data_IF_599935651259
#
_entry.id   IF_599935651259
#
_cell.length_a   1.000
_cell.length_b   1.000
_cell.length_c   1.000
_cell.angle_alpha   90.00
_cell.angle_beta   90.00
_cell.angle_gamma   90.00
#
_symmetry.space_group_name_H-M   'P 1'
#
loop_
_entity.id
_entity.type
_entity.pdbx_description
1 polymer ?
#
# COMPACT_ATOMS: atom_id res chain seq x y z
N UNK A 1 16.71 3.59 -1.74
CA UNK A 1 16.56 2.39 -1.76
C UNK A 1 14.76 2.23 -2.04
N UNK A 2 14.65 1.11 -2.57
CA UNK A 2 13.40 0.69 -3.19
C UNK A 2 12.93 -0.05 -2.49
N UNK A 3 11.33 -0.27 -1.99
CA UNK A 3 11.06 -0.72 -1.07
C UNK A 3 9.58 -1.33 -1.98
N UNK A 4 9.43 -3.22 -1.68
CA UNK A 4 8.10 -3.69 -2.41
C UNK A 4 7.42 -4.20 -1.17
N UNK A 5 5.88 -3.54 -1.09
CA UNK A 5 5.10 -4.11 -0.32
C UNK A 5 5.34 -5.75 -0.11
N UNK A 6 5.84 -6.45 0.76
CA UNK A 6 5.49 -7.48 1.38
C UNK A 6 4.34 -8.70 2.23
N UNK A 7 4.41 -9.68 2.60
CA UNK A 7 3.62 -10.18 3.54
C UNK A 7 4.23 -9.33 5.16
N UNK A 8 5.00 -9.05 4.76
CA UNK A 8 5.73 -8.80 6.31
C UNK A 8 5.37 -6.74 6.64
N UNK A 9 4.80 -6.32 5.62
CA UNK A 9 4.68 -5.04 5.60
C UNK A 9 3.27 -4.85 6.41
N UNK A 10 3.74 -3.85 7.51
CA UNK A 10 2.46 -3.72 8.19
C UNK A 10 1.60 -2.40 8.31
N UNK A 11 2.42 -1.18 8.38
CA UNK A 11 2.06 0.13 7.36
C UNK A 11 2.79 0.74 6.80
N UNK A 12 2.48 1.89 5.85
CA UNK A 12 3.39 2.97 5.45
C UNK A 12 2.80 4.13 5.34
N UNK A 13 3.49 4.77 6.12
CA UNK A 13 3.19 6.11 6.97
C UNK A 13 4.32 7.55 6.26
N UNK A 14 3.27 8.78 6.00
CA UNK A 14 4.34 9.54 5.51
C UNK A 14 4.95 10.29 6.25
N UNK A 15 6.39 10.42 6.19
CA UNK A 15 7.02 10.74 7.16
C UNK A 15 7.85 12.29 6.75
N UNK A 16 8.05 12.76 4.99
CA UNK A 16 7.76 14.05 5.14
C UNK A 16 7.30 14.17 3.69
N UNK A 17 7.55 15.05 2.89
CA UNK A 17 6.84 15.38 1.36
C UNK A 17 7.14 14.37 0.18
N UNK A 18 8.30 14.18 0.84
CA UNK A 18 9.58 13.12 -0.33
C UNK A 18 9.62 11.36 0.04
N UNK A 19 9.41 11.06 1.41
CA UNK A 19 9.47 9.60 2.03
C UNK A 19 8.43 9.32 2.75
N UNK A 20 9.05 8.34 3.26
CA UNK A 20 8.15 7.23 3.98
C UNK A 20 8.57 6.73 5.11
N UNK A 21 7.70 6.21 5.96
CA UNK A 21 8.41 5.18 7.26
C UNK A 21 7.25 4.32 7.01
N UNK A 22 8.36 2.79 7.25
CA UNK A 22 7.32 1.84 6.82
C UNK A 22 8.00 1.25 8.18
N UNK A 23 6.54 0.27 8.50
CA UNK A 23 6.51 -0.52 10.04
C UNK A 23 6.26 -1.79 9.43
N UNK A 24 7.47 -2.55 9.98
CA UNK A 24 7.76 -4.10 9.67
C UNK A 24 7.64 -5.19 10.71
N UNK A 25 7.31 -6.29 11.17
CA UNK A 25 6.79 -7.15 11.52
C UNK A 25 8.13 -6.63 13.72
N UNK A 26 9.60 -6.59 12.68
CA UNK A 26 10.47 -5.88 14.09
C UNK A 26 11.33 -5.29 13.63
N UNK A 27 10.48 -3.96 12.90
CA UNK A 27 11.38 -3.24 12.17
C UNK A 27 10.90 -1.97 11.86
N UNK A 28 11.58 -0.68 11.28
CA UNK A 28 11.11 -0.14 10.35
C UNK A 28 12.41 0.57 9.71
N UNK A 29 11.19 1.45 8.93
CA UNK A 29 12.87 1.71 7.48
C UNK A 29 11.96 3.05 7.13
N UNK A 30 13.05 3.78 6.86
CA UNK A 30 13.07 5.08 6.11
C UNK A 30 13.30 4.98 4.63
N UNK A 31 11.73 4.83 3.71
CA UNK A 31 12.65 4.73 2.18
C UNK A 31 12.10 6.29 1.56
N UNK A 32 13.00 6.54 0.84
CA UNK A 32 13.01 7.92 0.15
C UNK A 32 12.03 7.78 -1.28
N UNK A 33 10.69 7.74 -0.90
CA UNK A 33 9.71 7.24 -1.46
C UNK A 33 8.21 7.62 -1.04
N UNK A 34 7.56 8.25 -1.65
CA UNK A 34 6.32 8.64 -0.85
C UNK A 34 5.05 7.25 -0.86
N UNK A 35 4.28 7.59 -0.06
CA UNK A 35 3.87 6.04 0.11
C UNK A 35 2.97 5.84 -0.56
N UNK A 36 2.11 6.99 -1.61
CA UNK A 36 1.69 6.32 -3.01
C UNK A 36 3.02 5.79 -3.81
N UNK A 37 3.89 6.41 -4.23
CA UNK A 37 4.88 5.86 -4.73
C UNK A 37 4.88 4.42 -4.72
N UNK A 38 5.59 3.98 -3.31
CA UNK A 38 5.32 2.62 -2.84
C UNK A 38 4.19 1.94 -3.33
N UNK A 39 3.21 2.18 -3.15
CA UNK A 39 2.42 1.62 -3.81
C UNK A 39 1.86 1.60 -5.47
N UNK A 40 2.16 2.27 -5.71
CA UNK A 40 2.55 2.41 -7.57
C UNK A 40 3.38 0.90 -7.94
N UNK A 41 4.63 0.92 -7.31
CA UNK A 41 5.77 0.33 -7.28
C UNK A 41 5.64 -1.32 -7.11
N UNK A 42 4.61 -1.49 -5.91
CA UNK A 42 4.67 -2.68 -5.25
C UNK A 42 3.64 -2.90 -6.40
N UNK A 43 2.60 -2.65 -6.76
CA UNK A 43 1.65 -3.02 -7.89
C UNK A 43 2.47 -3.46 -9.57
N UNK A 44 3.13 -2.91 -9.74
CA UNK A 44 4.09 -3.04 -11.03
C UNK A 44 4.87 -4.43 -10.83
N UNK A 45 5.36 -4.43 -9.39
CA UNK A 45 6.10 -5.41 -8.89
C UNK A 45 5.45 -6.82 -9.22
N UNK A 46 4.45 -6.64 -8.93
CA UNK A 46 3.67 -8.07 -8.66
C UNK A 46 2.73 -8.26 -10.18
N UNK A 47 3.38 -7.64 -11.23
CA UNK A 47 2.96 -7.41 -12.80
C UNK A 47 1.10 -6.69 -12.58
N UNK A 48 0.87 -5.77 -12.06
CA UNK A 48 -0.41 -4.85 -12.26
C UNK A 48 -0.15 -3.82 -12.06
N UNK A 49 -1.21 -2.54 -12.34
CA UNK A 49 -0.65 -1.20 -11.91
C UNK A 49 -1.33 -0.88 -10.66
N UNK A 50 -1.79 0.00 -10.16
CA UNK A 50 -2.30 0.99 -8.87
C UNK A 50 -3.45 1.17 -9.61
N UNK A 51 -3.83 1.35 -10.71
CA UNK A 51 -5.24 1.89 -11.22
C UNK A 51 -5.68 0.53 -11.44
N UNK A 52 -5.40 0.05 -11.98
CA UNK A 52 -5.68 -1.62 -12.53
C UNK A 52 -6.36 -2.06 -11.17
N UNK A 53 -5.44 -2.11 -10.02
CA UNK A 53 -6.29 -2.80 -8.34
C UNK A 53 -7.05 -1.75 -8.38
N UNK A 54 -7.38 -0.88 -8.50
CA UNK A 54 -8.19 0.57 -7.71
C UNK A 54 -9.65 -0.21 -8.53
N UNK A 55 -9.55 0.02 -9.80
CA UNK A 55 -10.58 -0.35 -10.48
C UNK A 55 -11.51 -1.78 -10.01
N UNK A 56 -10.75 -3.00 -10.13
CA UNK A 56 -10.83 -3.79 -9.63
C UNK A 56 -11.65 -3.79 -7.93
N UNK A 57 -11.04 -3.44 -7.58
CA UNK A 57 -11.63 -3.24 -5.70
C UNK A 57 -12.87 -2.72 -6.33
N UNK A 58 -13.00 -1.43 -7.04
CA UNK A 58 -14.33 -0.46 -6.73
C UNK A 58 -15.29 -1.29 -7.22
N UNK A 59 -15.43 -2.46 -8.43
CA UNK A 59 -16.42 -3.30 -8.88
C UNK A 59 -17.06 -3.67 -8.25
N UNK A 60 -15.65 -4.60 -7.08
CA UNK A 60 -16.37 -5.57 -6.81
C UNK A 60 -16.85 -5.27 -5.62
N UNK A 61 -16.26 -3.92 -4.83
CA UNK A 61 -16.63 -3.45 -3.46
C UNK A 61 -18.22 -2.51 -3.26
N UNK A 62 -17.69 -1.87 -4.76
CA UNK A 62 -18.79 -0.56 -4.37
C UNK A 62 -18.12 0.65 -3.84
N UNK A 63 -17.25 0.46 -3.43
CA UNK A 63 -16.58 1.74 -2.80
C UNK A 63 -16.14 2.94 -3.96
N UNK A 64 -16.08 3.70 -3.63
CA UNK A 64 -15.36 4.94 -4.41
C UNK A 64 -14.64 5.40 -3.43
N UNK A 65 -14.34 5.77 -2.02
CA UNK A 65 -13.17 6.07 -1.08
C UNK A 65 -12.06 5.13 -0.65
N UNK A 66 -11.28 5.12 -0.11
CA UNK A 66 -10.70 4.37 0.73
C UNK A 66 -10.70 3.02 0.38
N UNK A 67 -11.08 2.54 -0.93
CA UNK A 67 -10.68 1.55 -1.64
C UNK A 67 -8.98 0.47 -1.10
N UNK A 68 -9.84 -0.80 -0.70
CA UNK A 68 -8.84 -1.41 -0.61
C UNK A 68 -7.64 -1.68 -1.76
N UNK A 69 -6.60 -2.12 -1.59
CA UNK A 69 -5.50 -2.41 -3.08
C UNK A 69 -5.26 -3.69 -3.02
N UNK A 70 -5.50 -4.86 -3.41
CA UNK A 70 -4.75 -5.95 -3.84
C UNK A 70 -3.60 -6.01 -4.57
N UNK A 71 -2.41 -6.04 -3.59
CA UNK A 71 -1.33 -5.87 -3.95
C UNK A 71 -0.59 -7.15 -4.86
N UNK A 72 -1.29 -8.11 -4.16
CA UNK A 72 -0.37 -9.62 -4.69
C UNK A 72 -1.67 -10.64 -4.17
N UNK A 73 -2.49 -11.32 -4.99
CA UNK A 73 -3.33 -11.73 -4.57
C UNK A 73 -3.22 -13.08 -4.18
N UNK A 74 -1.78 -14.03 -4.32
CA UNK A 74 -1.58 -15.33 -4.27
C UNK A 74 -0.94 -14.99 -2.95
N UNK A 75 -0.55 -14.03 -2.01
CA UNK A 75 -0.39 -14.41 -0.80
C UNK A 75 -1.10 -13.25 -0.12
N UNK A 76 -2.15 -12.77 -0.35
CA UNK A 76 -3.12 -12.20 0.01
C UNK A 76 -2.90 -10.52 0.78
N UNK A 77 -2.04 -10.02 0.00
CA UNK A 77 -1.38 -9.20 0.42
C UNK A 77 -2.15 -7.50 -0.33
N UNK A 78 -2.91 -7.30 1.18
CA UNK A 78 -4.26 -6.18 0.70
C UNK A 78 -3.83 -5.46 1.78
N UNK A 79 -3.36 -3.92 1.09
CA UNK A 79 -3.36 -2.58 1.71
C UNK A 79 -4.88 -1.48 1.91
N UNK A 80 -4.59 -1.03 2.47
CA UNK A 80 -5.94 -0.07 2.54
C UNK A 80 -5.77 1.17 3.01
N UNK A 81 -6.08 2.67 2.97
CA UNK A 81 -6.08 4.09 2.82
C UNK A 81 -6.73 3.93 4.05
N UNK A 82 -6.27 5.16 5.02
CA UNK A 82 -6.88 5.45 6.33
C UNK A 82 -7.45 6.99 5.75
N UNK A 83 -7.40 7.25 4.67
CA UNK A 83 -7.91 8.96 4.21
C UNK A 83 -7.35 8.60 2.84
N UNK A 84 -8.35 9.37 2.12
CA UNK A 84 -7.81 9.91 0.85
C UNK A 84 -6.54 9.52 0.12
N UNK A 85 -6.68 8.56 -0.61
CA UNK A 85 -4.93 8.46 -1.34
C UNK A 85 -4.17 9.46 -1.87
N UNK A 86 -4.97 10.68 -2.34
CA UNK A 86 -3.96 11.49 -2.58
C UNK A 86 -3.80 12.54 -1.42
N UNK A 87 -4.12 12.21 -0.26
CA UNK A 87 -3.83 13.17 0.56
C UNK A 87 -2.66 12.92 1.67
N UNK A 88 -2.10 14.19 1.55
CA UNK A 88 -0.54 14.00 2.35
C UNK A 88 -0.10 13.11 3.46
N UNK A 89 -1.39 13.39 4.56
CA UNK A 89 -1.01 12.14 5.47
C UNK A 89 -1.95 11.22 5.68
N UNK A 90 -2.12 10.26 4.53
CA UNK A 90 -2.64 8.89 4.13
C UNK A 90 -1.45 8.17 4.52
N UNK A 91 -2.44 7.06 5.71
CA UNK A 91 -1.50 6.29 5.94
C UNK A 91 -1.82 4.61 5.66
N UNK A 92 -1.16 4.00 4.83
CA UNK A 92 -1.94 2.46 4.48
C UNK A 92 -1.23 1.67 5.23
N UNK A 93 -2.13 1.56 5.87
CA UNK A 93 -2.84 0.06 6.84
C UNK A 93 -2.27 -1.72 5.75
N UNK A 94 -1.41 -2.52 6.06
CA UNK A 94 -1.31 -3.84 5.30
C UNK A 94 -2.77 -4.83 6.12
N UNK A 95 -3.67 -4.94 5.42
CA UNK A 95 -4.56 -6.15 6.09
C UNK A 95 -3.86 -7.53 6.02
N UNK A 96 -2.66 -8.31 6.44
CA UNK A 96 -2.19 -9.04 6.45
C UNK A 96 -2.98 -10.23 7.19
N UNK A 97 -3.18 -10.98 6.56
CA UNK A 97 -4.27 -12.30 7.55
C UNK A 97 -2.78 -13.08 7.90
N UNK A 98 -2.53 -13.09 9.58
CA UNK A 98 -1.51 -13.89 9.94
C UNK A 98 -1.90 -14.80 10.58
N UNK A 99 -1.34 -16.17 10.50
CA UNK A 99 -1.74 -17.17 10.69
C UNK A 99 -0.91 -17.61 11.95
#
# INVERSE_FOLDING_TARGET
MKYDISRGTLAIVPNSEENSLVYEDDSRYIVNETPFKIMEDSCKYFGSTYNGRKDSAKSILGAEYKVPIIVEENNNIIVFPTTSPSSADCVWISLGIRK
#
